data_IF_927678663029
#
_entry.id   IF_927678663029
#
_cell.length_a   1.000
_cell.length_b   1.000
_cell.length_c   1.000
_cell.angle_alpha   90.00
_cell.angle_beta   90.00
_cell.angle_gamma   90.00
#
_symmetry.space_group_name_H-M   'P 1'
#
loop_
_entity.id
_entity.type
_entity.pdbx_description
1 polymer ?
#
# COMPACT_ATOMS: atom_id res chain seq x y z
N UNK A 1 -18.60 -9.88 19.74
CA UNK A 1 -18.25 -8.43 19.12
C UNK A 1 -17.68 -8.14 18.32
N UNK A 2 -17.57 -9.97 17.17
CA UNK A 2 -17.05 -9.73 15.63
C UNK A 2 -15.86 -8.87 15.40
N UNK A 3 -15.07 -8.62 15.87
CA UNK A 3 -13.85 -7.78 15.92
C UNK A 3 -12.88 -8.86 15.35
N UNK A 4 -12.77 -8.47 13.75
CA UNK A 4 -11.44 -8.94 13.23
C UNK A 4 -11.23 -8.35 11.70
N UNK A 5 -10.10 -8.52 11.60
CA UNK A 5 -9.84 -8.26 10.07
C UNK A 5 -10.55 -8.56 8.86
N UNK A 6 -11.40 -7.75 8.30
CA UNK A 6 -12.22 -7.60 7.40
C UNK A 6 -11.41 -7.67 5.64
N UNK A 7 -10.90 -6.43 5.65
CA UNK A 7 -10.23 -5.96 4.41
C UNK A 7 -11.13 -5.30 3.06
N UNK A 8 -10.57 -4.87 2.51
CA UNK A 8 -11.27 -3.49 1.33
C UNK A 8 -10.25 -3.91 0.45
N UNK A 9 -11.23 -3.03 -0.88
CA UNK A 9 -10.55 -3.02 -2.17
C UNK A 9 -10.87 -4.35 -2.49
N UNK A 10 -12.41 -5.52 -2.15
CA UNK A 10 -12.36 -6.79 -2.27
C UNK A 10 -12.36 -6.76 -3.96
N UNK A 11 -13.45 -6.36 -4.57
CA UNK A 11 -14.13 -6.10 -5.68
C UNK A 11 -12.40 -5.75 -6.39
N UNK A 12 -11.80 -4.94 -6.37
CA UNK A 12 -10.56 -4.37 -7.09
C UNK A 12 -9.27 -5.80 -7.67
N UNK A 13 -9.12 -6.28 -5.93
CA UNK A 13 -8.25 -7.39 -5.91
C UNK A 13 -8.51 -8.59 -6.67
N UNK A 14 -9.70 -9.21 -6.70
CA UNK A 14 -10.53 -9.57 -6.79
C UNK A 14 -10.57 -9.45 -9.06
N UNK A 15 -10.53 -8.54 -10.07
CA UNK A 15 -10.93 -8.54 -10.70
C UNK A 15 -9.36 -8.77 -11.37
N UNK A 16 -8.51 -7.76 -10.55
CA UNK A 16 -7.18 -7.79 -11.30
C UNK A 16 -6.34 -9.00 -11.40
N UNK A 17 -6.40 -9.77 -10.35
CA UNK A 17 -5.79 -11.09 -10.14
C UNK A 17 -6.86 -12.48 -11.09
N UNK A 18 -7.98 -11.91 -11.48
CA UNK A 18 -8.88 -12.83 -12.69
C UNK A 18 -8.09 -12.33 -14.23
N UNK A 19 -7.62 -11.17 -14.28
CA UNK A 19 -7.73 -10.49 -15.41
C UNK A 19 -6.17 -10.79 -15.65
N UNK A 20 -5.13 -11.22 -14.04
CA UNK A 20 -3.52 -11.44 -15.04
C UNK A 20 -3.81 -13.14 -15.27
N UNK A 21 -4.43 -13.72 -14.49
CA UNK A 21 -4.79 -14.97 -14.50
C UNK A 21 -4.96 -15.31 -16.35
N UNK A 22 -5.94 -14.89 -16.82
CA UNK A 22 -6.39 -14.81 -18.35
C UNK A 22 -5.30 -14.50 -19.32
N UNK A 23 -4.48 -13.35 -18.95
CA UNK A 23 -3.27 -12.71 -19.43
C UNK A 23 -2.30 -14.05 -19.60
N UNK A 24 -1.57 -14.64 -18.20
CA UNK A 24 -0.97 -15.19 -18.48
C UNK A 24 -1.56 -16.85 -18.90
N UNK A 25 -2.74 -17.15 -19.53
CA UNK A 25 -3.30 -18.31 -19.94
C UNK A 25 -2.92 -19.86 -18.82
N UNK A 26 -3.19 -19.03 -17.67
CA UNK A 26 -2.52 -20.04 -16.34
C UNK A 26 -4.29 -20.01 -15.52
N UNK A 27 -4.81 -20.87 -14.74
CA UNK A 27 -5.77 -20.66 -13.68
C UNK A 27 -4.97 -20.15 -12.59
N UNK A 28 -6.07 -19.28 -11.86
CA UNK A 28 -5.75 -18.24 -10.70
C UNK A 28 -5.27 -19.39 -9.47
N UNK A 29 -6.19 -20.62 -9.55
CA UNK A 29 -5.37 -21.74 -8.26
C UNK A 29 -4.22 -21.93 -8.64
N UNK A 30 -3.73 -21.95 -9.84
CA UNK A 30 -1.80 -22.43 -9.59
C UNK A 30 -1.02 -21.15 -9.40
N UNK A 31 -1.36 -19.53 -8.86
CA UNK A 31 -0.61 -18.99 -8.81
C UNK A 31 -0.48 -18.12 -7.63
N UNK A 32 0.71 -17.45 -7.27
CA UNK A 32 0.53 -16.99 -5.88
C UNK A 32 1.06 -15.84 -6.31
N UNK A 33 -0.13 -14.56 -5.95
CA UNK A 33 -0.32 -13.19 -6.49
C UNK A 33 0.17 -12.38 -5.21
N UNK A 34 0.82 -11.04 -5.03
CA UNK A 34 0.55 -9.72 -4.43
C UNK A 34 -0.18 -9.30 -5.32
N UNK A 35 -1.32 -8.24 -4.61
CA UNK A 35 -1.77 -7.37 -5.44
C UNK A 35 -1.70 -6.14 -4.58
N UNK A 36 -1.38 -5.40 -5.19
CA UNK A 36 -0.94 -3.48 -4.48
C UNK A 36 -1.74 -3.05 -5.33
N UNK A 37 -3.10 -2.56 -4.61
CA UNK A 37 -4.27 -1.66 -4.94
C UNK A 37 -3.71 -0.18 -4.18
N UNK A 38 -3.06 0.56 -5.30
CA UNK A 38 -2.71 1.81 -4.63
C UNK A 38 -3.36 3.34 -5.00
N UNK A 39 -3.85 3.66 -4.36
CA UNK A 39 -4.67 5.09 -4.43
C UNK A 39 -4.81 6.04 -3.50
N UNK A 40 -5.74 6.87 -3.33
CA UNK A 40 -5.62 8.16 -1.98
C UNK A 40 -5.63 7.23 -0.78
N UNK A 41 -6.59 5.76 -0.99
CA UNK A 41 -6.69 4.73 -0.10
C UNK A 41 -6.18 3.65 -0.84
N UNK A 42 -4.96 2.87 0.33
CA UNK A 42 -4.23 1.95 -0.46
C UNK A 42 -3.97 0.89 0.67
N UNK A 43 -4.40 -0.29 -0.56
CA UNK A 43 -4.03 -1.76 0.47
C UNK A 43 -3.70 -2.90 -0.64
N UNK A 44 -3.01 -3.98 0.13
CA UNK A 44 -2.44 -4.93 -0.24
C UNK A 44 -2.69 -6.12 -0.29
N UNK A 45 -2.86 -7.21 -0.89
CA UNK A 45 -3.66 -8.58 -0.78
C UNK A 45 -2.94 -9.27 -1.20
N UNK A 46 -2.85 -10.67 -0.40
CA UNK A 46 -1.90 -11.94 -0.52
C UNK A 46 -2.57 -12.72 -1.37
N UNK A 47 -2.83 -13.11 -2.10
CA UNK A 47 -4.31 -14.32 -3.32
C UNK A 47 -3.12 -15.47 -3.23
N UNK A 48 -3.24 -16.97 -2.67
CA UNK A 48 -2.92 -18.06 -2.97
C UNK A 48 -4.03 -19.11 -3.83
N UNK A 49 -3.85 -19.17 -4.57
CA UNK A 49 -4.81 -20.86 -4.99
C UNK A 49 -5.60 -20.07 -5.49
N UNK A 50 -6.09 -18.83 -5.55
CA UNK A 50 -7.11 -18.26 -6.05
C UNK A 50 -8.15 -17.70 -5.12
N UNK A 51 -7.40 -17.87 -3.74
CA UNK A 51 -7.85 -17.10 -2.34
C UNK A 51 -7.23 -16.37 -1.59
N UNK A 52 -7.95 -14.96 -1.68
CA UNK A 52 -7.41 -13.84 -0.71
C UNK A 52 -6.76 -14.70 0.81
N UNK A 53 -5.58 -14.99 0.67
CA UNK A 53 -4.99 -15.38 1.85
C UNK A 53 -4.90 -14.15 3.31
N UNK A 54 -4.35 -12.82 2.42
CA UNK A 54 -4.01 -11.84 3.36
C UNK A 54 -4.47 -10.78 3.17
N UNK A 55 -4.60 -9.71 3.43
CA UNK A 55 -4.78 -8.58 3.74
C UNK A 55 -4.42 -7.18 4.20
N UNK A 56 -3.78 -6.13 3.92
CA UNK A 56 -3.49 -4.75 4.54
C UNK A 56 -4.18 -4.57 5.62
N UNK A 57 -6.05 -3.90 4.94
CA UNK A 57 -6.96 -3.48 5.84
C UNK A 57 -7.28 -4.21 6.97
N UNK A 58 -8.13 -3.93 8.11
CA UNK A 58 -7.96 -4.51 9.08
C UNK A 58 -9.15 -4.29 9.17
N UNK A 59 -10.18 -4.17 10.49
CA UNK A 59 -11.28 -4.12 10.70
C UNK A 59 -11.98 -2.73 9.87
N UNK A 60 -10.93 -1.65 9.66
CA UNK A 60 -11.27 -0.54 8.93
C UNK A 60 -10.08 -0.42 7.81
N UNK A 61 -10.44 0.44 7.05
CA UNK A 61 -9.58 0.87 6.24
C UNK A 61 -8.43 1.71 6.73
N UNK A 62 -8.20 1.56 7.51
CA UNK A 62 -7.00 2.57 8.46
C UNK A 62 -5.97 2.08 8.20
N UNK A 63 -6.01 0.19 8.94
CA UNK A 63 -4.52 -0.61 9.06
C UNK A 63 -4.07 -0.78 7.70
N UNK A 64 -3.00 -0.74 7.42
CA UNK A 64 -1.64 -1.60 6.48
C UNK A 64 -1.00 -0.28 6.38
N UNK A 65 -1.12 -0.32 5.19
CA UNK A 65 0.02 0.80 4.50
C UNK A 65 -0.34 1.94 4.70
N UNK A 66 0.57 3.35 4.45
CA UNK A 66 0.27 4.10 4.72
C UNK A 66 -0.30 4.78 3.46
N UNK A 67 -1.18 5.80 3.21
CA UNK A 67 -1.91 6.37 2.49
C UNK A 67 -2.16 7.87 1.96
N UNK A 68 -3.11 8.44 1.38
CA UNK A 68 -3.09 10.03 0.97
C UNK A 68 -3.20 10.94 2.40
N UNK A 69 -3.88 10.60 2.84
CA UNK A 69 -4.11 11.17 4.65
C UNK A 69 -4.08 10.03 5.84
N UNK A 70 -4.41 8.59 5.24
CA UNK A 70 -4.46 7.81 6.52
C UNK A 70 -2.63 7.22 7.20
N UNK A 71 -2.42 7.30 8.39
CA UNK A 71 -1.29 6.38 8.92
C UNK A 71 -1.17 5.44 8.02
N UNK A 72 -1.85 4.40 8.18
CA UNK A 72 -1.60 2.93 7.97
C UNK A 72 -1.07 2.93 9.21
N UNK A 73 -0.32 1.47 9.84
CA UNK A 73 -0.08 0.63 11.09
C UNK A 73 0.84 1.37 11.75
N UNK A 74 0.48 1.75 12.52
CA UNK A 74 1.52 2.83 14.04
C UNK A 74 1.50 2.25 15.62
N UNK A 75 2.39 2.16 16.11
CA UNK A 75 2.39 1.84 17.26
C UNK A 75 0.98 2.13 18.09
N UNK A 76 0.07 1.50 18.47
CA UNK A 76 -1.39 1.87 19.52
C UNK A 76 -0.80 2.61 20.53
N UNK A 77 0.35 2.74 21.00
CA UNK A 77 0.60 3.12 22.36
C UNK A 77 0.87 4.67 22.26
N UNK A 78 0.65 5.55 20.66
CA UNK A 78 0.94 6.93 20.88
C UNK A 78 -0.68 6.85 21.15
N UNK A 79 -1.60 7.03 20.63
CA UNK A 79 -3.01 7.04 20.89
C UNK A 79 -2.92 7.43 22.35
N UNK A 80 -2.86 6.83 23.51
CA UNK A 80 -3.44 7.24 24.43
C UNK A 80 -2.41 8.75 24.99
N UNK A 81 -0.66 8.54 24.82
CA UNK A 81 0.63 9.35 24.95
C UNK A 81 -0.02 10.72 24.62
N UNK A 82 -0.82 10.61 23.13
CA UNK A 82 -1.43 12.21 22.70
C UNK A 82 -2.25 12.30 23.30
N UNK A 83 -2.99 11.49 23.80
CA UNK A 83 -4.81 12.28 24.17
C UNK A 83 -4.13 12.70 25.88
N UNK A 84 -3.34 12.30 26.26
CA UNK A 84 -3.14 12.22 27.73
C UNK A 84 -1.93 13.84 27.17
N UNK A 85 -1.24 14.04 26.57
CA UNK A 85 -0.37 15.19 26.10
C UNK A 85 -1.36 16.07 25.54
N UNK A 86 -2.04 15.72 24.96
CA UNK A 86 -2.38 16.93 24.05
C UNK A 86 -4.11 17.33 24.31
N UNK A 87 -4.90 16.30 25.36
CA UNK A 87 -5.80 17.06 25.50
C UNK A 87 -6.91 16.20 24.71
N UNK A 88 -6.60 15.10 23.43
CA UNK A 88 -7.42 15.17 22.18
C UNK A 88 -7.63 13.89 22.95
N UNK A 89 -9.33 14.02 22.37
CA UNK A 89 -10.82 12.77 22.53
C UNK A 89 -10.49 11.96 21.55
N UNK A 90 -10.91 10.75 21.31
CA UNK A 90 -11.12 9.66 21.03
C UNK A 90 -11.60 10.00 19.46
N UNK A 91 -12.20 11.21 19.25
CA UNK A 91 -12.91 11.14 17.96
C UNK A 91 -11.59 12.04 17.20
N UNK A 92 -11.21 13.37 17.96
CA UNK A 92 -10.00 13.48 17.54
C UNK A 92 -8.52 12.54 16.64
N UNK A 93 -8.61 11.97 17.52
CA UNK A 93 -7.46 11.26 16.97
C UNK A 93 -7.58 10.20 15.95
N UNK A 94 -9.15 10.00 15.93
CA UNK A 94 -9.33 9.60 14.70
C UNK A 94 -9.50 10.07 13.92
N UNK A 95 -9.97 11.35 13.64
CA UNK A 95 -9.77 12.47 12.51
C UNK A 95 -8.43 12.26 12.39
N UNK A 96 -6.98 12.81 13.18
CA UNK A 96 -5.88 12.99 12.82
C UNK A 96 -5.27 11.44 12.27
N UNK A 97 -5.85 10.40 12.61
CA UNK A 97 -5.23 9.16 11.91
C UNK A 97 -5.64 8.88 10.62
N UNK A 98 -7.28 9.40 10.25
CA UNK A 98 -7.65 9.45 8.39
C UNK A 98 -7.32 10.24 7.67
N UNK A 99 -7.22 11.47 8.07
CA UNK A 99 -7.70 12.70 7.43
C UNK A 99 -6.55 13.76 7.39
N UNK A 100 -5.27 13.57 9.01
CA UNK A 100 -4.41 14.64 8.89
C UNK A 100 -2.84 13.79 9.16
N UNK A 101 -2.76 12.52 8.56
CA UNK A 101 -1.41 11.56 8.08
C UNK A 101 -1.34 11.15 6.83
N UNK A 102 -0.51 10.23 7.01
CA UNK A 102 -0.06 9.91 5.52
C UNK A 102 1.08 10.90 4.47
N UNK A 103 0.76 10.57 3.53
CA UNK A 103 1.34 11.57 2.58
C UNK A 103 1.39 13.17 2.84
N UNK A 104 0.08 13.57 3.61
CA UNK A 104 -0.61 14.81 3.63
C UNK A 104 0.04 14.82 5.02
N UNK A 105 0.26 14.59 6.01
CA UNK A 105 1.06 14.41 7.33
C UNK A 105 2.33 14.60 7.09
N UNK A 106 2.92 13.62 6.82
CA UNK A 106 4.12 13.63 6.38
C UNK A 106 4.97 15.03 5.58
N UNK A 107 4.65 14.71 4.40
CA UNK A 107 4.96 16.12 3.68
C UNK A 107 4.61 17.83 4.11
N UNK A 108 3.45 17.53 4.53
CA UNK A 108 2.80 18.70 5.11
C UNK A 108 2.01 19.57 3.22
N UNK A 109 2.16 18.93 2.32
CA UNK A 109 1.86 19.32 1.14
C UNK A 109 0.39 19.21 1.03
N UNK A 110 0.42 17.70 0.72
CA UNK A 110 -0.73 17.13 -0.63
C UNK A 110 -1.29 15.60 0.16
N UNK A 111 -2.49 15.29 0.06
CA UNK A 111 -2.90 13.77 -0.35
C UNK A 111 -2.55 12.95 -1.27
N UNK A 112 -2.18 13.63 -2.43
CA UNK A 112 -1.96 13.58 -3.70
C UNK A 112 -0.78 13.32 -4.07
N UNK A 113 -0.71 12.10 -4.52
CA UNK A 113 0.96 11.25 -4.98
C UNK A 113 1.60 12.30 -5.69
N UNK A 114 1.24 12.48 -6.78
CA UNK A 114 1.77 13.45 -8.18
C UNK A 114 2.58 15.09 -7.61
N UNK A 115 1.14 15.66 -6.76
CA UNK A 115 1.78 16.66 -5.82
C UNK A 115 2.77 16.80 -5.15
N UNK A 116 2.77 15.84 -4.73
CA UNK A 116 4.24 15.23 -3.18
C UNK A 116 5.46 14.76 -4.39
N UNK A 117 5.50 14.00 -5.59
CA UNK A 117 6.07 14.23 -6.30
C UNK A 117 7.03 15.34 -6.87
N UNK A 118 5.88 16.42 -7.30
CA UNK A 118 6.38 17.47 -7.70
C UNK A 118 7.14 18.23 -7.15
N UNK A 119 6.71 18.35 -5.87
CA UNK A 119 7.76 19.01 -4.49
C UNK A 119 8.98 18.41 -4.39
N UNK A 120 8.89 16.93 -4.16
CA UNK A 120 9.99 16.38 -3.83
C UNK A 120 11.28 16.56 -5.52
N UNK A 121 10.60 16.61 -6.43
CA UNK A 121 11.38 17.00 -8.11
C UNK A 121 12.11 18.22 -7.77
N UNK A 122 11.40 19.10 -7.10
CA UNK A 122 11.98 20.65 -6.22
C UNK A 122 12.26 21.21 -5.51
N UNK A 123 12.96 19.73 -4.84
CA UNK A 123 13.60 19.76 -3.67
C UNK A 123 13.42 19.88 -2.16
N UNK A 124 11.76 19.59 -2.17
CA UNK A 124 11.17 19.05 -0.98
C UNK A 124 11.71 18.16 -0.29
N UNK A 125 12.32 18.29 0.73
CA UNK A 125 13.14 17.04 1.70
C UNK A 125 11.63 16.68 2.54
N UNK A 126 10.85 17.09 3.01
CA UNK A 126 9.85 15.95 3.50
C UNK A 126 8.53 15.49 2.22
N UNK A 127 8.50 16.07 1.31
CA UNK A 127 7.91 15.90 0.22
C UNK A 127 8.83 14.33 -0.37
N UNK A 128 10.03 14.19 -0.19
CA UNK A 128 10.85 12.46 -0.67
C UNK A 128 10.74 11.87 0.62
N UNK A 129 10.67 12.55 1.69
CA UNK A 129 10.84 11.74 3.17
C UNK A 129 9.13 10.64 3.07
N UNK A 130 8.37 11.61 2.52
CA UNK A 130 6.75 10.70 2.41
C UNK A 130 6.98 9.89 1.63
N UNK A 131 7.28 10.14 0.24
CA UNK A 131 7.16 9.01 -0.98
C UNK A 131 8.50 7.86 -0.43
N UNK A 132 9.40 8.11 -0.06
CA UNK A 132 10.16 6.93 0.90
C UNK A 132 9.70 5.97 1.74
N UNK A 133 8.44 6.79 2.42
CA UNK A 133 8.29 6.01 3.72
C UNK A 133 6.94 5.15 3.41
N UNK A 134 6.57 5.87 2.07
CA UNK A 134 5.41 5.22 1.43
C UNK A 134 6.12 3.95 1.02
N UNK A 135 6.43 4.11 -0.11
CA UNK A 135 7.09 2.62 -0.44
C UNK A 135 7.60 1.66 0.50
N UNK A 136 8.55 1.89 1.13
CA UNK A 136 9.10 1.31 2.20
C UNK A 136 8.04 0.35 3.03
N UNK A 137 6.82 1.02 3.24
CA UNK A 137 5.23 0.40 4.15
C UNK A 137 5.17 -0.36 3.32
N UNK A 138 4.78 -0.33 1.76
CA UNK A 138 4.19 -1.28 0.82
C UNK A 138 5.37 -2.42 0.39
N UNK A 139 6.84 -2.57 0.24
CA UNK A 139 7.81 -2.87 0.06
C UNK A 139 7.49 -4.02 1.82
N UNK A 140 7.64 -3.71 2.64
CA UNK A 140 7.62 -4.36 4.06
C UNK A 140 6.16 -5.44 3.99
N UNK A 141 5.01 -5.04 3.49
CA UNK A 141 4.11 -5.47 3.93
C UNK A 141 4.26 -6.75 2.15
N UNK A 142 4.64 -6.29 1.07
CA UNK A 142 4.85 -7.52 0.03
C UNK A 142 5.65 -8.18 0.90
N UNK A 143 6.87 -8.26 1.71
CA UNK A 143 8.13 -9.12 2.00
C UNK A 143 7.25 -10.41 3.01
N UNK A 144 6.27 -9.90 3.87
CA UNK A 144 5.59 -10.04 4.78
C UNK A 144 4.39 -11.37 4.04
N UNK A 145 4.02 -11.00 3.00
CA UNK A 145 2.91 -11.59 2.57
C UNK A 145 3.77 -12.99 1.32
N UNK A 146 4.80 -12.69 1.07
CA UNK A 146 5.85 -13.49 -0.11
C UNK A 146 6.30 -14.30 1.23
N UNK A 147 6.88 -14.17 2.37
CA UNK A 147 7.29 -15.29 3.02
C UNK A 147 5.91 -15.98 3.61
N UNK A 148 4.73 -15.53 4.03
CA UNK A 148 3.22 -16.30 4.07
C UNK A 148 2.73 -16.82 2.99
N UNK A 149 3.03 -16.45 1.85
CA UNK A 149 2.68 -17.51 0.75
C UNK A 149 3.93 -18.85 0.33
N UNK A 150 5.29 -18.63 0.94
CA UNK A 150 5.88 -19.39 0.58
C UNK A 150 6.78 -19.29 -0.85
N UNK A 151 6.60 -18.26 -1.44
CA UNK A 151 7.06 -17.44 -2.74
C UNK A 151 6.22 -16.62 -3.58
N UNK A 152 6.36 -16.41 -4.49
CA UNK A 152 5.64 -15.14 -5.29
C UNK A 152 5.87 -15.76 -6.49
N UNK A 153 4.61 -15.67 -7.73
CA UNK A 153 4.64 -15.23 -9.39
C UNK A 153 4.48 -14.74 -9.90
N UNK A 154 3.67 -13.65 -9.10
CA UNK A 154 3.41 -12.08 -9.73
C UNK A 154 3.33 -11.33 -8.78
N UNK A 155 3.50 -9.86 -9.05
CA UNK A 155 3.40 -9.13 -8.58
C UNK A 155 2.35 -7.65 -9.39
N UNK A 156 1.14 -7.57 -8.66
CA UNK A 156 0.35 -6.75 -9.28
C UNK A 156 0.25 -5.18 -8.86
N UNK A 157 0.56 -3.90 -9.93
CA UNK A 157 -0.35 -2.59 -9.33
C UNK A 157 -1.56 -2.71 -10.26
N UNK A 158 -2.47 -1.86 -9.29
CA UNK A 158 -3.71 -1.17 -9.77
C UNK A 158 -3.87 -0.12 -8.87
N UNK A 159 -5.08 0.61 -9.32
CA UNK A 159 -5.44 2.08 -8.82
C UNK A 159 -4.85 3.33 -9.05
N UNK A 160 -5.41 4.49 -8.83
CA UNK A 160 -4.84 5.10 -9.78
C UNK A 160 -2.72 5.39 -9.49
N UNK A 161 -2.33 5.21 -8.76
CA UNK A 161 -0.88 5.24 -8.42
C UNK A 161 0.11 4.46 -8.59
N UNK A 162 -0.87 3.25 -8.71
CA UNK A 162 -0.21 1.57 -8.99
C UNK A 162 -0.19 1.85 -10.98
N UNK A 163 -1.25 2.12 -11.55
CA UNK A 163 -1.37 2.16 -12.68
C UNK A 163 -0.40 3.35 -13.53
N UNK A 164 -0.69 4.77 -12.73
CA UNK A 164 0.04 5.92 -13.48
C UNK A 164 1.78 6.75 -13.06
N UNK A 165 1.70 6.03 -11.85
CA UNK A 165 3.19 6.05 -11.56
C UNK A 165 4.29 5.30 -11.45
N UNK A 166 5.10 5.05 -12.84
CA UNK A 166 6.21 4.37 -12.93
C UNK A 166 7.35 4.69 -11.72
N UNK A 167 7.55 5.58 -11.25
CA UNK A 167 8.22 6.05 -10.05
C UNK A 167 8.06 5.15 -8.76
N UNK A 168 6.96 5.45 -8.78
CA UNK A 168 5.91 4.34 -7.55
C UNK A 168 6.13 2.76 -7.55
N UNK A 169 6.04 2.43 -8.62
CA UNK A 169 6.09 1.28 -8.83
C UNK A 169 7.74 0.54 -8.93
N UNK A 170 8.65 1.80 -9.28
CA UNK A 170 9.86 1.47 -9.14
C UNK A 170 10.17 1.51 -7.78
N UNK A 171 10.12 2.65 -7.21
CA UNK A 171 10.57 2.98 -5.67
C UNK A 171 9.86 1.73 -4.88
N UNK A 172 8.84 1.30 -4.78
CA UNK A 172 8.48 0.04 -4.22
C UNK A 172 9.17 -1.56 -4.44
N UNK A 173 9.52 -1.43 -5.69
CA UNK A 173 10.27 -2.89 -6.46
C UNK A 173 11.85 -2.92 -6.32
N UNK A 174 12.09 -1.88 -5.78
CA UNK A 174 13.72 -1.56 -5.23
C UNK A 174 13.95 -2.83 -4.52
N UNK A 175 15.06 -2.83 -4.77
CA UNK A 175 15.99 -4.25 -3.90
C UNK A 175 14.86 -5.71 -4.00
N UNK A 176 13.92 -6.01 -4.71
CA UNK A 176 13.23 -7.07 -4.66
C UNK A 176 14.12 -8.03 -6.06
N UNK A 177 15.17 -7.40 -6.90
CA UNK A 177 15.51 -8.42 -7.96
C UNK A 177 16.01 -9.97 -7.16
N UNK A 178 16.53 -9.96 -5.65
CA UNK A 178 16.64 -11.22 -5.06
C UNK A 178 15.74 -12.56 -5.54
N UNK A 179 14.40 -12.15 -5.04
CA UNK A 179 13.60 -12.64 -5.74
C UNK A 179 13.05 -13.11 -6.84
N UNK A 180 14.01 -12.90 -7.76
CA UNK A 180 13.91 -13.08 -9.36
C UNK A 180 12.88 -11.76 -10.15
N UNK A 181 12.41 -11.36 -9.17
CA UNK A 181 11.61 -9.98 -10.14
C UNK A 181 12.82 -8.79 -10.54
N UNK A 182 12.76 -9.03 -12.20
CA UNK A 182 13.09 -8.22 -12.90
C UNK A 182 12.02 -7.24 -13.69
N UNK A 183 12.25 -5.64 -12.77
CA UNK A 183 11.55 -4.51 -13.69
C UNK A 183 12.06 -4.13 -15.14
N UNK A 184 10.83 -4.96 -16.08
CA UNK A 184 11.09 -4.85 -17.59
C UNK A 184 11.24 -3.20 -17.46
N UNK A 185 12.56 -2.61 -17.59
CA UNK A 185 12.56 -0.73 -17.65
C UNK A 185 12.24 -0.31 -18.87
N UNK A 186 11.95 -1.43 -20.25
CA UNK A 186 11.65 -0.97 -21.23
C UNK A 186 9.93 -0.69 -21.51
N UNK A 187 9.09 -1.14 -20.50
CA UNK A 187 8.05 -1.11 -20.53
C UNK A 187 7.19 -0.04 -19.47
N UNK A 188 8.26 0.65 -19.62
CA UNK A 188 7.55 1.99 -18.64
C UNK A 188 6.66 3.02 -19.46
N UNK A 189 6.16 2.66 -20.34
CA UNK A 189 5.45 3.98 -21.00
C UNK A 189 3.73 2.62 -21.09
N UNK A 190 2.96 2.70 -20.66
CA UNK A 190 1.26 3.01 -21.21
C UNK A 190 0.56 3.82 -19.97
#
# INVERSE_FOLDING_TARGET
MGIRRYGFHGTSHKYVSSQLAEKLGVPLSALRVVCCHLGNGSSICAIKGGQSVNTSMGFTPQSGVMMGTRSGDIDPSILPWIALREGKTPQQLNQLLNNESGLLGVSGISPDYRDVEHAADTGNHQAALALTLFAERIRATIGSYIMQMGGLDALVFTGGIGENSARARAAICRNLNFLGLAVDEEKKSA
#
